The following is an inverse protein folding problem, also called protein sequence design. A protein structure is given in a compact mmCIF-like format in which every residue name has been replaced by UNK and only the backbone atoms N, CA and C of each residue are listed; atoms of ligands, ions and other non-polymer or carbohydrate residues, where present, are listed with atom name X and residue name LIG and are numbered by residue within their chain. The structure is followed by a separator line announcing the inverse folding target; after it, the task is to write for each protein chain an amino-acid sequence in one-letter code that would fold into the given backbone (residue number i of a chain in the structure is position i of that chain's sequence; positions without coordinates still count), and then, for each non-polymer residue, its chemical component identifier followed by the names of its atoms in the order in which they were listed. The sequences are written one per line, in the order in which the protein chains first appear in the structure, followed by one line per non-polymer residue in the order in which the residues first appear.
data_IF_670206118258
#
_entry.id   IF_670206118258
#
_cell.length_a   1.000
_cell.length_b   1.000
_cell.length_c   1.000
_cell.angle_alpha   90.00
_cell.angle_beta   90.00
_cell.angle_gamma   90.00
#
_symmetry.space_group_name_H-M   'P 1'
#
loop_
_entity.id
_entity.type
_entity.pdbx_description
1 polymer ?
#
# COMPACT_ATOMS: atom_id res chain seq x y z
N UNK A 1 8.10 -10.58 -10.02
CA UNK A 1 7.17 -11.11 -9.08
C UNK A 1 7.20 -12.37 -9.16
N UNK A 2 6.97 -13.46 -10.22
CA UNK A 2 7.32 -14.72 -10.28
C UNK A 2 8.46 -15.39 -9.83
N UNK A 3 9.85 -14.89 -10.85
CA UNK A 3 10.72 -14.93 -10.32
C UNK A 3 11.05 -15.26 -8.60
N UNK A 4 10.83 -13.77 -8.42
CA UNK A 4 11.04 -13.43 -6.75
C UNK A 4 10.50 -14.51 -5.57
N UNK A 5 9.14 -14.74 -6.21
CA UNK A 5 8.27 -16.20 -5.93
C UNK A 5 9.20 -17.17 -5.33
N UNK A 6 9.49 -17.72 -6.60
CA UNK A 6 10.28 -19.13 -7.45
C UNK A 6 11.98 -19.25 -6.69
N UNK A 7 12.58 -17.75 -6.54
CA UNK A 7 13.94 -17.93 -5.78
C UNK A 7 13.34 -17.79 -4.61
N UNK A 8 12.60 -17.34 -3.73
CA UNK A 8 12.35 -17.46 -2.23
C UNK A 8 11.09 -18.37 -1.88
N UNK A 9 11.94 -19.77 -1.38
CA UNK A 9 10.78 -21.42 -0.94
C UNK A 9 10.50 -20.78 0.16
N UNK A 10 11.30 -19.66 1.14
CA UNK A 10 9.65 -19.70 2.56
C UNK A 10 8.47 -18.74 1.74
N UNK A 11 8.96 -17.82 1.21
CA UNK A 11 7.20 -16.88 0.61
C UNK A 11 6.63 -17.92 0.17
N UNK A 12 7.36 -18.95 -0.94
CA UNK A 12 6.09 -19.86 -1.42
C UNK A 12 5.56 -20.83 -0.85
N UNK A 13 6.34 -21.39 0.42
CA UNK A 13 5.71 -22.15 0.95
C UNK A 13 4.49 -21.51 2.25
N UNK A 14 4.82 -20.26 2.42
CA UNK A 14 3.41 -19.29 3.29
C UNK A 14 2.83 -18.97 2.55
N UNK A 15 2.79 -18.40 0.71
CA UNK A 15 1.74 -18.40 0.27
C UNK A 15 0.78 -19.79 0.13
N UNK A 16 1.76 -21.10 -0.33
CA UNK A 16 0.57 -22.17 0.32
C UNK A 16 0.10 -22.42 1.00
N UNK A 17 0.69 -22.18 2.15
CA UNK A 17 -0.20 -22.46 3.50
C UNK A 17 -1.45 -21.38 3.60
N UNK A 18 -1.27 -19.86 3.25
CA UNK A 18 -2.79 -19.22 3.45
C UNK A 18 -3.39 -19.81 2.45
N UNK A 19 -3.15 -20.49 1.41
CA UNK A 19 -4.38 -20.84 -0.11
C UNK A 19 -4.44 -22.05 0.36
N UNK A 20 -4.08 -22.87 0.97
CA UNK A 20 -4.66 -24.47 1.63
C UNK A 20 -5.40 -23.79 2.77
N UNK A 21 -5.04 -22.86 3.61
CA UNK A 21 -6.10 -22.83 5.01
C UNK A 21 -7.59 -23.36 4.35
N UNK A 22 -8.16 -23.28 5.45
CA UNK A 22 -10.13 -23.45 5.05
C UNK A 22 -10.14 -22.57 5.69
N UNK A 23 -9.86 -21.19 5.90
CA UNK A 23 -10.34 -19.54 5.76
C UNK A 23 -10.70 -19.27 4.76
N UNK A 24 -11.52 -17.91 4.31
CA UNK A 24 -12.40 -17.34 4.00
C UNK A 24 -11.17 -16.67 3.32
N UNK A 25 -11.51 -16.18 2.25
CA UNK A 25 -10.36 -15.18 1.22
C UNK A 25 -10.27 -14.40 1.68
N UNK A 26 -10.89 -13.32 2.42
CA UNK A 26 -11.00 -12.50 3.67
C UNK A 26 -9.84 -12.26 3.86
N UNK A 27 -9.81 -13.57 4.93
CA UNK A 27 -9.11 -13.95 6.27
C UNK A 27 -7.88 -14.48 5.70
N UNK A 28 -7.65 -15.02 4.71
CA UNK A 28 -6.50 -15.86 4.15
C UNK A 28 -6.09 -14.44 4.09
N UNK A 29 -6.22 -13.01 3.37
CA UNK A 29 -5.70 -11.83 2.59
C UNK A 29 -5.28 -10.68 4.17
N UNK A 30 -5.91 -10.39 5.43
CA UNK A 30 -4.98 -10.25 6.24
C UNK A 30 -4.24 -11.15 7.71
N UNK A 31 -4.58 -12.65 7.38
CA UNK A 31 -3.29 -13.25 7.55
C UNK A 31 -1.88 -13.19 6.58
N UNK A 32 -2.16 -12.86 4.98
CA UNK A 32 -1.14 -13.00 4.16
C UNK A 32 -0.88 -11.43 4.47
N UNK A 33 -0.82 -10.39 4.70
CA UNK A 33 -0.82 -8.69 5.03
C UNK A 33 0.02 -9.65 6.68
N UNK A 34 -0.55 -9.84 7.70
CA UNK A 34 0.27 -9.62 8.80
C UNK A 34 1.74 -11.00 8.38
N UNK A 35 1.47 -12.04 8.08
CA UNK A 35 2.42 -13.00 8.00
C UNK A 35 3.64 -12.35 6.97
N UNK A 36 3.49 -11.91 5.73
CA UNK A 36 4.23 -10.97 5.02
C UNK A 36 4.90 -10.21 5.56
N UNK A 37 4.29 -8.78 6.16
CA UNK A 37 5.01 -7.53 6.85
C UNK A 37 5.83 -8.54 8.00
N UNK A 38 5.78 -9.72 8.57
CA UNK A 38 6.76 -10.33 9.73
C UNK A 38 8.06 -10.73 9.34
N UNK A 39 7.42 -11.34 7.70
CA UNK A 39 8.66 -12.05 7.26
C UNK A 39 9.99 -11.12 6.03
N UNK A 40 9.38 -9.93 5.79
CA UNK A 40 10.11 -8.93 5.55
C UNK A 40 10.28 -7.68 6.04
N UNK A 41 10.09 -8.02 7.03
CA UNK A 41 10.12 -6.54 8.35
C UNK A 41 9.88 -5.29 7.89
N UNK A 42 8.37 -5.28 7.22
CA UNK A 42 7.93 -3.82 6.96
C UNK A 42 6.51 -3.59 7.74
N UNK A 43 6.73 -2.29 7.49
CA UNK A 43 5.56 -1.79 8.37
C UNK A 43 4.11 -2.03 8.10
N UNK A 44 3.33 -2.58 8.80
CA UNK A 44 2.40 -3.09 8.32
C UNK A 44 1.09 -1.71 7.89
N UNK A 45 1.01 -1.04 9.45
CA UNK A 45 0.58 0.27 9.00
C UNK A 45 1.30 1.45 9.28
N UNK A 46 0.61 2.40 9.19
CA UNK A 46 1.31 3.90 9.02
C UNK A 46 2.17 4.53 10.30
N UNK A 47 1.43 3.92 11.29
CA UNK A 47 2.22 3.91 12.52
C UNK A 47 3.43 3.91 12.85
N UNK A 48 3.58 2.22 12.30
CA UNK A 48 4.41 1.37 12.45
C UNK A 48 6.03 1.73 11.48
N UNK A 49 5.75 3.33 10.55
CA UNK A 49 6.87 3.61 9.62
C UNK A 49 8.14 4.36 10.90
N UNK A 50 7.52 4.84 11.59
CA UNK A 50 8.54 5.45 12.38
C UNK A 50 9.46 4.06 13.16
N UNK A 51 9.60 3.16 12.85
CA UNK A 51 10.77 1.86 13.71
C UNK A 51 11.36 1.51 12.70
N UNK A 52 11.52 2.29 11.10
CA UNK A 52 12.00 1.99 9.82
C UNK A 52 13.17 3.36 9.48
N UNK A 53 12.82 4.48 10.09
CA UNK A 53 13.25 5.87 9.96
C UNK A 53 14.80 5.61 9.48
N UNK A 54 15.77 4.75 10.18
CA UNK A 54 17.35 4.08 9.45
C UNK A 54 17.27 3.68 8.50
N UNK A 55 16.42 3.14 7.88
CA UNK A 55 15.77 2.24 7.01
C UNK A 55 16.01 2.78 5.23
N UNK A 56 14.72 4.14 5.99
CA UNK A 56 14.36 4.79 4.65
C UNK A 56 15.09 6.08 4.42
N UNK A 57 16.34 6.47 5.58
CA UNK A 57 17.33 7.37 5.26
C UNK A 57 18.67 6.77 4.63
N UNK A 58 19.03 5.24 4.79
CA UNK A 58 20.07 4.74 4.20
C UNK A 58 19.62 4.29 2.78
N UNK A 59 18.41 4.58 2.26
CA UNK A 59 17.83 3.97 1.00
C UNK A 59 17.29 5.65 -0.13
N UNK A 60 17.43 6.36 0.52
CA UNK A 60 17.01 7.72 0.29
C UNK A 60 15.40 7.54 -0.22
N UNK A 61 14.49 6.91 0.55
CA UNK A 61 13.06 7.06 0.56
C UNK A 61 12.36 8.71 1.49
N UNK A 62 12.30 9.47 0.24
CA UNK A 62 11.63 10.55 1.28
C UNK A 62 10.20 10.51 1.28
N UNK A 63 9.05 9.30 0.55
CA UNK A 63 7.87 8.93 0.49
C UNK A 63 7.73 7.65 1.12
N UNK A 64 8.30 7.33 2.26
CA UNK A 64 7.88 6.20 2.90
C UNK A 64 6.23 5.38 3.01
N UNK A 65 6.09 4.50 2.73
CA UNK A 65 4.66 3.65 2.66
C UNK A 65 4.94 2.34 3.60
N UNK A 66 3.69 2.17 4.44
CA UNK A 66 3.25 1.28 4.87
C UNK A 66 2.56 0.05 4.03
N UNK A 67 2.61 -1.24 4.20
CA UNK A 67 2.16 -2.37 2.92
C UNK A 67 0.28 -1.94 3.54
N UNK A 68 -0.01 -1.72 4.53
CA UNK A 68 -1.55 -0.62 3.86
C UNK A 68 -1.53 0.36 3.52
N UNK A 69 -0.81 1.40 3.00
CA UNK A 69 -1.11 2.53 2.42
C UNK A 69 -0.58 2.03 1.33
N UNK A 70 0.54 1.01 0.54
CA UNK A 70 0.55 0.36 -0.48
C UNK A 70 -0.54 -0.49 -1.35
N UNK A 71 -1.11 -1.43 -0.49
CA UNK A 71 -2.33 -2.25 -0.83
C UNK A 71 -3.50 -1.10 -0.95
N UNK A 72 -3.41 0.29 -0.64
CA UNK A 72 -4.67 0.78 -0.62
C UNK A 72 -4.53 1.18 -2.32
N UNK A 73 -3.37 1.80 -2.12
CA UNK A 73 -3.43 2.18 -3.86
C UNK A 73 -3.23 1.00 -4.83
N UNK A 74 -2.88 0.01 -4.59
CA UNK A 74 -3.28 -1.16 -5.40
C UNK A 74 -4.34 -1.34 -5.47
N UNK A 75 -4.96 -1.45 -4.63
CA UNK A 75 -6.43 -1.72 -4.13
C UNK A 75 -7.76 -0.91 -5.16
N UNK A 76 -7.37 0.67 -5.27
CA UNK A 76 -7.44 1.29 -5.78
C UNK A 76 -7.42 1.49 -7.48
N UNK A 77 -5.97 1.18 -7.77
CA UNK A 77 -5.86 1.18 -9.69
C UNK A 77 -6.81 -0.46 -9.85
N UNK A 78 -6.59 -2.10 -9.44
CA UNK A 78 -7.07 -2.62 -9.57
C UNK A 78 -7.88 -3.53 -8.60
N UNK A 79 -9.50 -2.74 -8.44
CA UNK A 79 -10.37 -3.20 -7.82
C UNK A 79 -11.18 -4.31 -7.81
N UNK A 80 -11.03 -4.66 -8.87
CA UNK A 80 -11.74 -6.55 -9.21
C UNK A 80 -10.34 -7.51 -8.49
N UNK A 81 -9.34 -7.25 -8.40
CA UNK A 81 -8.41 -8.27 -8.43
C UNK A 81 -8.25 -8.71 -7.24
N UNK A 82 -7.66 -10.14 -7.02
CA UNK A 82 -7.38 -10.88 -5.65
C UNK A 82 -6.89 -10.29 -4.54
N UNK A 83 -7.39 -10.31 -3.61
CA UNK A 83 -7.04 -9.42 -2.45
C UNK A 83 -5.64 -9.57 -1.73
N UNK A 84 -5.70 -10.95 -1.85
CA UNK A 84 -4.74 -11.98 -1.33
C UNK A 84 -3.40 -11.50 -2.48
N UNK A 85 -2.92 -11.51 -3.90
CA UNK A 85 -2.35 -11.23 -4.81
C UNK A 85 -2.28 -9.61 -4.75
N UNK A 86 -2.95 -8.95 -4.36
CA UNK A 86 -2.60 -7.17 -4.37
C UNK A 86 -1.99 -7.03 -2.94
N UNK A 87 -1.90 -7.72 -1.67
CA UNK A 87 -1.16 -8.05 -0.69
C UNK A 87 -0.10 -8.74 -1.14
N UNK A 88 0.62 -9.44 -1.83
CA UNK A 88 1.83 -9.97 -2.26
C UNK A 88 2.38 -8.47 -2.92
N UNK A 89 2.06 -8.29 -3.85
CA UNK A 89 2.24 -7.25 -4.65
C UNK A 89 3.04 -5.83 -3.74
N UNK A 90 1.77 -5.19 -3.04
CA UNK A 90 2.23 -4.17 -2.42
C UNK A 90 3.67 -4.54 -1.49
N UNK A 91 3.73 -5.61 -0.96
CA UNK A 91 5.09 -6.50 -0.05
C UNK A 91 6.58 -6.38 -0.89
N UNK A 92 6.02 -6.69 -2.43
CA UNK A 92 6.83 -6.93 -3.74
C UNK A 92 7.62 -5.27 -3.74
N UNK A 93 6.36 -4.64 -4.24
CA UNK A 93 6.38 -2.82 -4.35
C UNK A 93 7.63 -2.66 -3.24
N UNK A 94 7.09 -2.49 -1.90
CA UNK A 94 8.25 -2.00 -0.81
C UNK A 94 9.36 -2.62 -0.78
N UNK A 95 9.35 -3.73 -0.93
CA UNK A 95 10.94 -4.77 -0.73
C UNK A 95 11.62 -4.30 -1.94
N UNK A 96 11.00 -4.27 -2.90
CA UNK A 96 12.22 -3.57 -4.02
C UNK A 96 12.16 -1.81 -4.54
N UNK A 97 11.66 -1.00 -3.34
CA UNK A 97 11.55 -0.20 -3.80
C UNK A 97 10.93 0.94 -4.90
N UNK A 98 10.15 0.33 -5.33
CA UNK A 98 9.36 0.76 -6.79
C UNK A 98 7.98 1.24 -6.41
N UNK A 99 7.53 1.07 -5.63
CA UNK A 99 6.11 1.78 -5.35
C UNK A 99 4.77 1.62 -6.25
N UNK A 100 3.79 1.62 -6.18
CA UNK A 100 2.86 2.30 -6.65
C UNK A 100 2.95 4.36 -7.11
N UNK A 101 2.74 4.44 -7.92
CA UNK A 101 2.98 6.09 -9.03
C UNK A 101 1.62 6.84 -8.66
N UNK A 102 2.02 7.39 -7.26
CA UNK A 102 0.65 8.04 -7.27
C UNK A 102 0.37 9.56 -8.36
N UNK A 103 1.30 9.90 -8.94
CA UNK A 103 0.78 10.34 -9.99
C UNK A 103 -0.02 10.03 -11.11
N UNK A 104 -0.27 8.63 -11.57
CA UNK A 104 -1.06 7.85 -12.22
C UNK A 104 -2.31 7.99 -11.47
N UNK A 105 -2.74 7.38 -9.95
CA UNK A 105 -3.58 7.31 -9.32
C UNK A 105 -4.47 9.21 -9.72
N UNK A 106 -3.46 10.17 -9.25
CA UNK A 106 -4.15 11.26 -9.51
C UNK A 106 -4.67 11.50 -10.91
N UNK A 107 -3.96 11.02 -12.06
CA UNK A 107 -4.51 10.98 -13.37
C UNK A 107 -5.70 10.46 -13.51
N UNK A 108 -5.62 9.11 -12.96
CA UNK A 108 -7.23 8.31 -12.97
C UNK A 108 -8.28 9.20 -12.04
N UNK A 109 -8.06 10.22 -11.14
CA UNK A 109 -9.02 10.55 -10.20
C UNK A 109 -9.72 11.77 -10.69
N UNK A 110 -8.43 12.98 -11.45
CA UNK A 110 -8.86 13.91 -12.03
C UNK A 110 -8.41 14.27 -12.97
N UNK A 111 -7.94 13.54 -13.87
CA UNK A 111 -7.33 13.89 -15.09
C UNK A 111 -5.64 14.30 -15.39
N UNK A 112 -5.39 14.32 -16.25
CA UNK A 112 -4.08 15.51 -16.84
C UNK A 112 -3.58 16.50 -16.03
N UNK A 113 -5.37 17.34 -15.57
CA UNK A 113 -5.10 18.71 -14.96
C UNK A 113 -5.60 18.17 -13.45
N UNK A 114 -5.06 17.80 -13.09
CA UNK A 114 -4.59 17.73 -11.47
C UNK A 114 -4.08 19.21 -10.66
N UNK A 115 -4.91 19.20 -9.11
CA UNK A 115 -4.09 20.28 -8.61
C UNK A 115 -3.20 20.54 -7.96
N UNK A 116 -2.25 21.51 -8.10
CA UNK A 116 -1.03 21.82 -7.91
C UNK A 116 -0.69 21.37 -6.78
N UNK A 117 -1.79 20.72 -5.61
CA UNK A 117 -1.43 20.59 -4.19
C UNK A 117 -2.46 19.69 -3.98
N UNK A 118 -2.25 18.07 -3.74
CA UNK A 118 -3.04 17.14 -3.92
C UNK A 118 -3.06 16.26 -2.80
N UNK A 119 -4.01 16.06 -2.07
CA UNK A 119 -3.58 15.11 -0.50
C UNK A 119 -4.13 13.64 -0.97
N UNK A 120 -3.73 12.87 -0.73
CA UNK A 120 -4.04 11.51 -0.93
C UNK A 120 -4.09 10.38 0.56
N UNK A 121 -5.49 10.37 0.95
CA UNK A 121 -5.91 9.98 2.71
C UNK A 121 -6.31 8.17 2.31
N UNK A 122 -5.65 8.06 3.24
CA UNK A 122 -5.98 6.67 3.38
C UNK A 122 -6.52 6.17 4.56
N UNK A 123 -7.60 5.84 4.75
CA UNK A 123 -8.34 5.43 5.76
C UNK A 123 -8.91 3.37 5.84
N UNK A 124 -9.53 3.47 7.11
CA UNK A 124 -9.54 1.88 6.98
C UNK A 124 -8.72 0.93 8.25
N UNK A 125 -8.31 -0.40 8.12
CA UNK A 125 -8.06 -0.89 8.87
C UNK A 125 -7.64 -1.96 8.25
N UNK A 126 -6.48 -2.68 8.49
CA UNK A 126 -6.31 -3.82 7.25
C UNK A 126 -6.81 -3.83 5.95
N UNK A 127 -7.07 -5.07 5.52
CA UNK A 127 -7.53 -5.19 3.86
C UNK A 127 -8.45 -4.18 3.52
N UNK A 128 -9.32 -3.61 4.52
CA UNK A 128 -10.31 -2.64 4.29
C UNK A 128 -9.73 -0.98 4.08
N UNK A 129 -8.44 -1.26 3.91
CA UNK A 129 -7.67 0.16 3.39
C UNK A 129 -8.64 0.52 2.28
N UNK A 130 -9.07 1.84 1.89
CA UNK A 130 -9.23 3.03 1.30
C UNK A 130 -8.24 4.36 0.99
N UNK A 131 -8.43 4.63 -0.70
CA UNK A 131 -7.66 5.87 -1.12
C UNK A 131 -9.08 6.81 -0.82
N UNK A 132 -8.77 8.09 -0.44
CA UNK A 132 -9.75 8.98 -0.43
C UNK A 132 -8.80 10.37 -0.64
N UNK A 133 -9.75 11.40 -1.96
CA UNK A 133 -9.09 12.23 -1.70
C UNK A 133 -9.91 13.76 -1.61
N UNK A 134 -9.49 14.43 -0.07
CA UNK A 134 -10.42 15.31 0.26
C UNK A 134 -10.94 16.27 0.19
N UNK A 135 -9.96 16.87 -1.32
CA UNK A 135 -10.30 17.64 -1.96
C UNK A 135 -11.38 17.69 -2.70
N UNK A 136 -11.83 16.21 -3.21
CA UNK A 136 -13.28 16.11 -3.81
C UNK A 136 -14.22 16.50 -3.08
N UNK A 137 -14.22 15.72 -1.67
CA UNK A 137 -14.89 15.46 -0.83
C UNK A 137 -15.33 17.09 -0.21
N UNK A 138 -14.69 17.93 -0.03
CA UNK A 138 -14.53 19.31 0.47
C UNK A 138 -14.65 19.43 2.18
N UNK A 139 -13.92 18.12 2.62
CA UNK A 139 -13.76 18.26 4.16
C UNK A 139 -12.37 17.55 3.89
N UNK A 140 -11.65 18.33 5.62
CA UNK A 140 -10.40 17.65 5.99
C UNK A 140 -10.53 16.39 6.28
N UNK A 141 -9.10 15.74 6.14
CA UNK A 141 -8.44 14.31 5.80
C UNK A 141 -8.81 13.93 7.17
N UNK A 142 -8.97 14.80 7.98
CA UNK A 142 -9.14 14.08 9.42
C UNK A 142 -10.84 13.60 9.75
N UNK A 143 -11.72 14.74 9.38
CA UNK A 143 -13.22 14.71 9.09
C UNK A 143 -13.89 13.38 8.40
N UNK A 144 -12.73 13.13 7.67
CA UNK A 144 -12.81 11.78 6.55
C UNK A 144 -12.31 10.44 6.97
N UNK A 145 -12.06 10.82 8.06
CA UNK A 145 -11.02 9.42 9.10
C UNK A 145 -10.19 8.59 8.44
N UNK A 146 -9.29 9.71 7.70
CA UNK A 146 -8.11 9.27 6.86
C UNK A 146 -7.02 8.76 8.35
N UNK A 147 -6.16 8.30 8.60
CA UNK A 147 -5.59 7.58 9.41
C UNK A 147 -3.71 7.79 9.09
N UNK A 148 -3.91 8.41 7.67
CA UNK A 148 -2.59 8.71 6.86
C UNK A 148 -2.78 9.58 5.62
N UNK A 149 -2.00 10.34 5.55
CA UNK A 149 -2.06 11.05 3.91
C UNK A 149 -0.78 11.00 3.46
N UNK A 150 -0.52 11.27 2.20
CA UNK A 150 0.47 11.87 1.58
C UNK A 150 0.11 13.05 0.98
N UNK A 151 1.17 14.08 0.84
CA UNK A 151 0.78 15.46 0.52
C UNK A 151 1.86 15.74 -0.74
N UNK A 152 0.85 15.76 -2.36
CA UNK A 152 1.73 15.99 -2.95
C UNK A 152 1.64 17.67 -3.82
N UNK A 153 2.76 17.77 -3.67
CA UNK A 153 3.08 19.08 -4.23
C UNK A 153 3.78 18.84 -6.06
N UNK A 154 3.48 19.48 -6.38
CA UNK A 154 3.90 19.24 -7.94
C UNK A 154 4.77 20.38 -8.04
N UNK A 155 5.97 20.24 -7.93
CA UNK A 155 7.32 20.92 -8.65
C UNK A 155 7.03 21.24 -9.74
N UNK A 156 6.85 22.95 -10.52
CA UNK A 156 6.87 23.56 -11.65
C UNK A 156 8.22 22.97 -12.05
N UNK A 157 8.76 22.31 -13.18
CA UNK A 157 9.86 22.03 -13.54
C UNK A 157 9.92 23.30 -14.62
#
# INVERSE_FOLDING_TARGET
MQAWIESNIELSNLINEIENSKLSERAQAELAMDKFCHMFDLPKMPEDKSRYEDYYEKNEIDEARSVFEEFALLKYCYPEEDIRALILCAVYNLTHLIGVDIDEILINEFGEKFPDNCIVGYRGIGIDAEVIFPQKEGKSWFDLGCIAVTKIVKIKK
#
